data_IF_808217404779
#
_entry.id   IF_808217404779
#
_cell.length_a   1.000
_cell.length_b   1.000
_cell.length_c   1.000
_cell.angle_alpha   90.00
_cell.angle_beta   90.00
_cell.angle_gamma   90.00
#
_symmetry.space_group_name_H-M   'P 1'
#
loop_
_entity.id
_entity.type
_entity.pdbx_description
1 polymer ?
#
# COMPACT_ATOMS: atom_id res chain seq x y z
N UNK A 1 8.71 -27.10 -19.99
CA UNK A 1 7.82 -26.88 -19.10
C UNK A 1 7.72 -25.42 -19.84
N UNK A 2 6.76 -25.51 -20.80
CA UNK A 2 6.44 -24.19 -21.67
C UNK A 2 4.95 -23.59 -20.70
N UNK A 3 5.24 -22.57 -19.80
CA UNK A 3 4.02 -21.72 -19.40
C UNK A 3 3.48 -20.78 -20.16
N UNK A 4 2.30 -21.24 -21.29
CA UNK A 4 1.48 -20.53 -21.90
C UNK A 4 1.49 -18.91 -21.05
N UNK A 5 1.39 -17.70 -21.54
CA UNK A 5 1.45 -16.29 -20.42
C UNK A 5 0.13 -16.01 -20.38
N UNK A 6 -0.67 -16.64 -20.68
CA UNK A 6 -2.46 -16.75 -20.42
C UNK A 6 -2.60 -17.76 -18.90
N UNK A 7 -1.74 -18.85 -19.14
CA UNK A 7 -2.06 -19.22 -17.68
C UNK A 7 -1.30 -18.75 -16.88
N UNK A 8 -0.13 -18.19 -16.72
CA UNK A 8 0.29 -17.95 -16.05
C UNK A 8 0.01 -16.34 -15.51
N UNK A 9 -1.01 -15.80 -15.85
CA UNK A 9 -1.88 -14.51 -15.58
C UNK A 9 -2.72 -14.94 -14.76
N UNK A 10 -3.94 -16.40 -15.04
CA UNK A 10 -4.43 -16.90 -13.89
C UNK A 10 -3.70 -17.21 -13.01
N UNK A 11 -3.49 -18.12 -12.94
CA UNK A 11 -2.38 -18.57 -11.97
C UNK A 11 -1.90 -17.63 -10.87
N UNK A 12 -1.51 -16.30 -11.67
CA UNK A 12 -0.75 -15.09 -10.37
C UNK A 12 -2.40 -14.52 -9.86
N UNK A 13 -3.32 -14.13 -10.62
CA UNK A 13 -4.75 -13.84 -9.99
C UNK A 13 -5.32 -14.51 -8.95
N UNK A 14 -4.93 -16.06 -9.24
CA UNK A 14 -5.36 -17.04 -8.23
C UNK A 14 -5.23 -16.55 -6.71
N UNK A 15 -3.40 -16.85 -6.83
CA UNK A 15 -2.92 -16.31 -6.16
C UNK A 15 -2.88 -14.90 -5.05
N UNK A 16 -2.85 -14.10 -5.93
CA UNK A 16 -3.29 -12.95 -5.23
C UNK A 16 -4.51 -12.92 -4.73
N UNK A 17 -5.65 -13.30 -4.94
CA UNK A 17 -7.28 -13.48 -4.50
C UNK A 17 -7.23 -14.76 -2.76
N UNK A 18 -6.25 -15.27 -3.04
CA UNK A 18 -6.02 -16.11 -1.86
C UNK A 18 -5.38 -15.25 -0.88
N UNK A 19 -4.35 -14.40 -1.13
CA UNK A 19 -3.42 -13.82 -0.04
C UNK A 19 -4.38 -12.86 0.66
N UNK A 20 -5.12 -12.23 -0.22
CA UNK A 20 -6.14 -10.74 -0.13
C UNK A 20 -7.54 -11.67 1.00
N UNK A 21 -7.50 -12.95 1.03
CA UNK A 21 -8.68 -13.81 1.73
C UNK A 21 -7.91 -13.92 2.47
N UNK A 22 -6.60 -13.92 2.89
CA UNK A 22 -6.11 -14.84 4.32
C UNK A 22 -5.72 -13.79 4.91
N UNK A 23 -5.08 -12.79 4.79
CA UNK A 23 -4.34 -11.38 5.38
C UNK A 23 -5.28 -10.48 5.18
N UNK A 24 -6.09 -10.09 4.55
CA UNK A 24 -6.82 -8.78 4.41
C UNK A 24 -6.68 -8.34 3.43
N UNK A 25 -7.42 -6.80 2.86
CA UNK A 25 -7.81 -5.72 2.11
C UNK A 25 -6.23 -5.32 2.06
N UNK A 26 -5.61 -5.40 1.22
CA UNK A 26 -4.52 -4.45 0.94
C UNK A 26 -3.32 -5.29 1.11
N UNK A 27 -2.93 -6.27 1.68
CA UNK A 27 -2.50 -7.22 1.97
C UNK A 27 -1.21 -7.29 0.73
N UNK A 28 -1.38 -6.95 -0.02
CA UNK A 28 -0.83 -7.06 -1.10
C UNK A 28 -1.19 -6.37 -2.58
N UNK A 29 -0.24 -5.65 -2.91
CA UNK A 29 -0.24 -4.59 -3.82
C UNK A 29 0.61 -4.46 -4.79
N UNK A 30 0.44 -3.92 -5.88
CA UNK A 30 1.30 -3.02 -7.31
C UNK A 30 1.70 -1.90 -7.00
N UNK A 31 2.99 -1.76 -7.17
CA UNK A 31 3.84 -0.77 -6.61
C UNK A 31 3.77 0.18 -7.87
N UNK A 32 3.60 0.04 -9.03
CA UNK A 32 3.78 0.99 -10.61
C UNK A 32 2.06 1.04 -11.13
N UNK A 33 0.97 0.94 -9.98
CA UNK A 33 -0.49 0.88 -10.12
C UNK A 33 -0.81 2.45 -9.26
N UNK A 34 -1.54 3.05 -10.51
CA UNK A 34 -2.44 4.18 -9.69
C UNK A 34 -3.26 4.50 -8.79
N UNK A 35 -3.28 3.45 -7.64
CA UNK A 35 -3.61 3.08 -6.86
C UNK A 35 -3.61 4.70 -5.67
N UNK A 36 -4.86 5.11 -6.34
CA UNK A 36 -5.54 6.28 -5.34
C UNK A 36 -5.06 5.97 -4.17
N UNK A 37 -4.44 6.54 -3.65
CA UNK A 37 -3.93 6.25 -1.97
C UNK A 37 -5.05 6.62 -1.19
N UNK A 38 -5.53 5.48 -0.73
CA UNK A 38 -6.76 5.51 0.49
C UNK A 38 -6.58 6.90 1.11
N UNK A 39 -7.78 7.45 1.47
CA UNK A 39 -7.78 8.59 1.91
C UNK A 39 -7.50 8.41 3.73
N UNK A 40 -6.08 8.93 3.97
CA UNK A 40 -5.66 8.48 5.03
C UNK A 40 -5.72 9.42 6.24
N UNK A 41 -6.99 9.41 7.04
CA UNK A 41 -6.93 10.89 8.60
C UNK A 41 -5.35 10.47 8.88
N UNK A 42 -4.99 12.54 8.93
CA UNK A 42 -3.43 12.44 9.00
C UNK A 42 -3.62 13.38 10.14
N UNK A 43 -2.58 13.53 11.05
CA UNK A 43 -2.50 14.48 12.35
C UNK A 43 -1.64 15.61 11.57
N UNK A 44 -1.20 16.64 11.27
CA UNK A 44 -0.56 17.87 11.64
C UNK A 44 0.86 17.38 12.63
N UNK A 45 2.16 16.90 11.57
CA UNK A 45 3.03 17.96 12.62
C UNK A 45 3.81 18.82 13.24
N UNK A 46 2.88 19.82 13.16
CA UNK A 46 3.28 21.07 13.25
C UNK A 46 4.56 21.46 12.72
N UNK A 47 4.95 21.39 11.52
CA UNK A 47 5.84 21.93 10.52
C UNK A 47 5.67 21.43 9.68
N UNK A 48 5.35 23.11 8.43
CA UNK A 48 4.75 23.02 7.47
C UNK A 48 5.90 22.05 6.14
N UNK A 49 7.01 22.28 6.66
CA UNK A 49 7.96 21.67 5.72
C UNK A 49 7.94 20.42 5.95
N UNK A 50 7.66 19.64 7.72
CA UNK A 50 7.80 18.13 7.34
C UNK A 50 6.40 17.18 6.99
N UNK A 51 5.07 18.09 6.98
CA UNK A 51 3.78 17.79 6.39
C UNK A 51 4.13 17.87 4.84
N UNK A 52 4.75 18.51 4.76
CA UNK A 52 4.96 18.54 2.51
C UNK A 52 5.50 17.42 2.52
N UNK A 53 6.69 16.95 3.24
CA UNK A 53 7.60 16.22 3.06
C UNK A 53 7.01 14.64 3.02
N UNK A 54 6.18 14.43 4.07
CA UNK A 54 5.44 13.16 3.99
C UNK A 54 4.34 12.94 2.87
N UNK A 55 4.07 13.85 2.22
CA UNK A 55 3.28 14.09 0.94
C UNK A 55 1.77 13.73 1.45
N UNK A 56 1.20 13.37 2.66
CA UNK A 56 0.24 13.17 3.13
C UNK A 56 -0.44 14.01 4.14
N UNK A 57 0.34 15.62 4.38
CA UNK A 57 -0.20 16.28 4.95
C UNK A 57 0.24 16.52 6.98
N UNK A 58 1.10 15.33 7.52
CA UNK A 58 1.10 14.79 8.45
C UNK A 58 1.08 13.40 8.69
N UNK A 59 1.49 12.86 10.20
CA UNK A 59 1.44 11.83 10.31
C UNK A 59 -0.23 10.71 10.38
N UNK A 60 -0.02 9.85 10.00
CA UNK A 60 -1.12 9.28 9.80
C UNK A 60 -1.99 8.06 10.60
N UNK A 61 -3.16 8.21 10.84
CA UNK A 61 -3.95 8.15 12.22
C UNK A 61 -3.93 5.87 11.75
N UNK A 62 -3.82 5.52 13.09
CA UNK A 62 -3.73 4.13 12.83
C UNK A 62 -2.42 3.62 12.75
N UNK A 63 -1.37 4.13 12.39
CA UNK A 63 -0.50 3.77 11.57
C UNK A 63 0.88 3.70 12.69
N UNK A 64 1.89 2.93 13.24
CA UNK A 64 3.20 3.01 14.05
C UNK A 64 3.94 3.90 13.22
N UNK A 65 4.47 5.44 13.81
CA UNK A 65 5.61 6.05 13.46
C UNK A 65 6.63 5.89 14.26
N UNK A 66 8.28 5.78 13.75
CA UNK A 66 9.09 6.07 14.63
C UNK A 66 9.70 7.24 14.15
N UNK A 67 10.31 7.97 15.11
CA UNK A 67 11.13 8.92 15.58
C UNK A 67 12.53 8.40 15.81
N UNK A 68 14.18 8.69 15.53
CA UNK A 68 14.63 8.09 16.01
C UNK A 68 15.74 9.18 16.26
N UNK A 69 16.76 9.46 16.57
CA UNK A 69 17.60 10.34 17.21
C UNK A 69 18.73 10.58 18.40
#
# INVERSE_FOLDING_TARGET
MTCNPEDRRNALATAIAAIEKQFGQGAIWQLDGDTKRPEVHTHTTGCLSIDRALGVGGLPAGRVVEIYG
#
